data_IF_320286489357
#
_entry.id   IF_320286489357
#
_cell.length_a   1.000
_cell.length_b   1.000
_cell.length_c   1.000
_cell.angle_alpha   90.00
_cell.angle_beta   90.00
_cell.angle_gamma   90.00
#
_symmetry.space_group_name_H-M   'P 1'
#
loop_
_entity.id
_entity.type
_entity.pdbx_description
1 polymer ?
#
# COMPACT_ATOMS: atom_id res chain seq x y z
N UNK A 1 10.89 21.43 14.24
CA UNK A 1 9.79 21.21 13.59
C UNK A 1 8.95 20.73 13.17
N UNK A 2 8.88 19.51 12.96
CA UNK A 2 7.65 18.64 12.92
C UNK A 2 7.20 18.26 14.06
N UNK A 3 7.89 17.73 15.12
CA UNK A 3 7.34 17.31 16.67
C UNK A 3 6.90 18.82 17.43
N UNK A 4 7.74 20.36 16.71
CA UNK A 4 6.94 21.21 18.09
C UNK A 4 5.60 21.54 17.16
N UNK A 5 4.78 20.92 15.64
CA UNK A 5 3.58 20.68 15.14
C UNK A 5 2.45 19.93 15.96
N UNK A 6 2.93 19.20 16.49
CA UNK A 6 2.26 18.21 17.54
C UNK A 6 2.36 17.00 16.40
N UNK A 7 3.38 16.56 15.36
CA UNK A 7 3.00 15.39 14.56
C UNK A 7 3.93 14.36 15.28
N UNK A 8 3.13 12.53 15.43
CA UNK A 8 3.90 11.62 16.14
C UNK A 8 4.27 10.72 15.24
N UNK A 9 4.44 11.05 13.92
CA UNK A 9 4.76 10.16 12.83
C UNK A 9 5.37 11.17 11.86
N UNK A 10 6.58 10.41 10.73
CA UNK A 10 7.07 10.84 9.25
C UNK A 10 7.12 10.11 8.25
N UNK A 11 6.26 10.03 7.56
CA UNK A 11 5.90 8.92 6.16
C UNK A 11 7.29 9.68 5.45
N UNK A 12 7.71 8.73 5.04
CA UNK A 12 9.10 9.15 3.66
C UNK A 12 8.33 8.36 2.63
N UNK A 13 8.24 8.81 1.40
CA UNK A 13 8.33 8.05 0.10
C UNK A 13 9.40 6.51 -0.11
N UNK A 14 8.69 6.21 -0.73
CA UNK A 14 9.52 5.07 -0.74
C UNK A 14 11.28 4.94 -0.91
N UNK A 15 11.96 4.70 0.42
CA UNK A 15 13.44 4.55 0.16
C UNK A 15 14.39 4.07 -0.26
N UNK A 16 13.96 2.65 -1.15
CA UNK A 16 14.69 1.37 -1.19
C UNK A 16 14.92 1.84 -2.62
N UNK A 17 16.39 0.91 -2.88
CA UNK A 17 16.68 0.96 -4.41
C UNK A 17 16.11 1.52 -5.13
N UNK A 18 15.77 2.15 -6.59
CA UNK A 18 15.32 2.28 -7.49
C UNK A 18 16.41 2.96 -8.67
N UNK A 19 17.27 1.62 -9.02
CA UNK A 19 17.93 1.83 -9.78
C UNK A 19 17.81 1.41 -11.19
N UNK A 20 16.75 2.52 -11.97
CA UNK A 20 16.59 2.51 -13.88
C UNK A 20 16.60 3.55 -14.32
N UNK A 21 17.11 4.00 -15.33
CA UNK A 21 17.26 5.82 -15.92
C UNK A 21 16.15 6.23 -15.71
N UNK A 22 15.08 5.62 -15.82
CA UNK A 22 13.77 6.37 -16.48
C UNK A 22 12.72 6.55 -15.26
N UNK A 23 12.45 7.24 -14.44
CA UNK A 23 10.70 7.16 -13.53
C UNK A 23 11.27 6.64 -12.28
N UNK A 24 12.60 6.61 -12.07
CA UNK A 24 13.26 6.42 -10.64
C UNK A 24 12.96 7.34 -9.48
N UNK A 25 12.48 8.77 -9.51
CA UNK A 25 12.47 9.82 -9.07
C UNK A 25 11.64 9.73 -7.72
N UNK A 26 10.39 8.87 -8.05
CA UNK A 26 9.27 8.39 -7.08
C UNK A 26 9.34 7.22 -5.75
N UNK A 27 10.46 6.54 -6.34
CA UNK A 27 10.57 5.31 -5.70
C UNK A 27 10.01 3.99 -5.21
N UNK A 28 8.79 3.85 -5.98
CA UNK A 28 8.14 2.93 -6.45
C UNK A 28 8.60 1.89 -7.60
N UNK A 29 9.56 1.93 -8.04
CA UNK A 29 10.55 1.25 -8.73
C UNK A 29 11.24 0.53 -8.31
N UNK A 30 11.15 -0.14 -6.98
CA UNK A 30 11.43 -0.93 -6.08
C UNK A 30 13.40 -1.67 -6.75
N UNK A 31 14.30 -1.85 -6.81
CA UNK A 31 15.30 -2.64 -7.53
C UNK A 31 16.04 -4.03 -6.52
N UNK A 32 15.98 -2.75 -5.11
CA UNK A 32 16.35 -3.96 -4.32
C UNK A 32 15.80 -4.00 -2.67
N UNK A 33 14.92 -4.90 -2.31
CA UNK A 33 13.99 -4.87 -0.87
C UNK A 33 15.06 -4.63 0.43
N UNK A 34 16.35 -4.60 -0.32
CA UNK A 34 17.17 -4.82 1.51
C UNK A 34 17.85 -3.74 1.18
N UNK A 35 17.96 -2.61 -0.40
CA UNK A 35 18.92 -1.82 0.14
C UNK A 35 18.28 -0.58 0.24
N UNK A 36 18.66 0.87 1.17
CA UNK A 36 18.08 2.19 1.05
C UNK A 36 19.03 2.58 -0.48
N UNK A 37 18.17 3.14 -1.21
CA UNK A 37 18.95 3.85 -2.31
C UNK A 37 19.86 4.70 -1.99
N UNK A 38 21.36 4.59 -2.61
CA UNK A 38 22.79 5.29 -2.47
C UNK A 38 21.99 7.42 -2.13
N UNK A 39 21.21 7.74 -3.30
CA UNK A 39 20.59 8.97 -3.16
C UNK A 39 20.27 9.18 -2.33
N UNK A 40 19.86 8.97 -0.70
CA UNK A 40 19.35 8.90 0.13
C UNK A 40 20.32 8.23 1.39
N UNK A 41 21.49 7.34 1.20
CA UNK A 41 22.19 7.30 1.67
C UNK A 41 22.51 5.79 2.16
N UNK A 42 22.22 5.23 3.21
CA UNK A 42 22.50 3.60 3.52
C UNK A 42 21.25 3.40 4.51
N UNK A 43 21.38 1.92 4.50
CA UNK A 43 20.30 1.06 5.72
C UNK A 43 20.60 1.72 6.95
N UNK A 44 22.17 2.21 7.62
CA UNK A 44 22.76 2.73 8.49
C UNK A 44 22.41 3.64 8.58
N UNK A 45 22.09 4.93 7.69
CA UNK A 45 21.98 6.00 8.32
C UNK A 45 20.30 6.37 8.25
N UNK A 46 19.33 5.04 7.64
CA UNK A 46 17.94 5.19 7.85
C UNK A 46 17.53 4.28 9.24
N UNK A 47 18.36 3.32 9.71
CA UNK A 47 18.61 2.95 10.71
C UNK A 47 18.92 4.38 11.92
N UNK A 48 19.93 4.73 12.12
CA UNK A 48 20.03 6.33 12.66
C UNK A 48 18.66 7.27 12.55
N UNK A 49 18.54 7.66 11.74
CA UNK A 49 17.00 8.27 11.65
C UNK A 49 15.76 7.93 12.75
N UNK A 50 15.30 6.76 12.27
CA UNK A 50 14.45 5.56 13.14
C UNK A 50 14.80 6.34 14.49
N UNK A 51 16.31 6.04 15.34
CA UNK A 51 16.54 6.09 16.47
C UNK A 51 16.58 7.39 16.75
N UNK A 52 16.65 8.51 16.20
CA UNK A 52 16.42 10.01 16.24
C UNK A 52 15.71 10.40 16.43
N UNK A 53 14.78 10.30 15.66
CA UNK A 53 13.09 10.61 15.36
C UNK A 53 12.31 9.75 16.80
N UNK A 54 12.88 8.52 17.04
CA UNK A 54 12.20 7.75 18.33
C UNK A 54 12.38 8.84 19.46
N UNK A 55 13.66 9.60 19.41
CA UNK A 55 13.91 10.09 20.69
C UNK A 55 13.79 11.52 20.99
N UNK A 56 12.47 12.01 19.85
CA UNK A 56 11.77 13.16 19.61
C UNK A 56 10.30 12.44 19.65
N UNK A 57 9.85 10.73 20.70
CA UNK A 57 8.46 10.86 19.93
C UNK A 57 8.24 10.38 18.48
N UNK A 58 8.72 10.57 17.86
CA UNK A 58 8.26 10.32 16.00
C UNK A 58 8.66 9.45 16.13
N UNK A 59 7.52 8.61 15.07
CA UNK A 59 7.68 7.20 14.88
C UNK A 59 8.00 7.18 12.78
N UNK A 60 8.64 6.09 12.20
CA UNK A 60 9.00 5.81 11.42
C UNK A 60 7.93 5.50 10.41
N UNK A 61 6.73 6.16 9.38
CA UNK A 61 6.12 5.09 8.38
C UNK A 61 6.94 4.57 7.53
N UNK A 62 7.31 3.25 7.11
CA UNK A 62 7.93 2.92 5.56
C UNK A 62 6.53 2.14 4.59
N UNK A 63 6.92 3.21 3.66
CA UNK A 63 6.18 3.12 2.15
C UNK A 63 6.91 1.59 1.68
N UNK A 64 5.94 0.67 1.30
CA UNK A 64 6.46 -0.66 1.07
C UNK A 64 5.12 -0.96 -0.28
N UNK A 65 6.45 -1.58 -1.12
CA UNK A 65 5.52 -1.97 -2.56
C UNK A 65 5.51 -3.27 -2.41
N UNK A 66 4.47 -4.25 -2.89
CA UNK A 66 4.31 -5.41 -2.22
C UNK A 66 3.74 -5.97 -3.83
N UNK A 67 3.28 -5.19 -4.83
CA UNK A 67 2.99 -5.64 -6.02
C UNK A 67 3.82 -5.69 -7.26
N UNK A 68 4.62 -5.20 -7.41
CA UNK A 68 5.49 -5.22 -8.53
C UNK A 68 6.64 -4.38 -7.64
N UNK A 69 7.90 -4.71 -8.85
CA UNK A 69 9.71 -4.20 -8.94
C UNK A 69 9.72 -3.22 -10.08
N UNK A 70 10.73 -2.69 -10.06
CA UNK A 70 11.23 -1.64 -11.22
C UNK A 70 12.03 -2.83 -12.31
N UNK A 71 11.86 -2.13 -13.75
CA UNK A 71 12.42 -3.13 -14.51
C UNK A 71 13.45 -3.20 -14.86
N UNK A 72 14.26 -2.26 -13.99
CA UNK A 72 15.84 -2.43 -13.64
C UNK A 72 16.49 -3.19 -12.36
N UNK A 73 15.51 -3.96 -11.74
CA UNK A 73 15.49 -5.50 -10.39
C UNK A 73 16.59 -6.03 -11.06
N UNK A 74 17.57 -6.86 -11.19
CA UNK A 74 18.66 -7.72 -10.83
C UNK A 74 17.80 -9.01 -11.33
N UNK A 75 16.58 -8.99 -10.69
CA UNK A 75 16.03 -10.51 -11.19
C UNK A 75 15.20 -10.33 -12.63
N UNK A 76 15.51 -9.21 -13.43
CA UNK A 76 14.46 -9.36 -14.75
C UNK A 76 16.03 -10.04 -15.70
N UNK A 77 17.23 -9.94 -15.24
CA UNK A 77 18.12 -10.62 -15.88
C UNK A 77 18.19 -11.76 -15.71
N UNK A 78 17.67 -12.33 -14.40
CA UNK A 78 17.82 -13.91 -13.67
C UNK A 78 16.60 -14.26 -12.91
N UNK A 79 15.61 -14.21 -13.55
CA UNK A 79 14.48 -14.89 -12.67
C UNK A 79 14.56 -16.26 -11.51
N UNK A 80 14.57 -16.11 -10.73
CA UNK A 80 14.66 -17.29 -9.52
C UNK A 80 13.79 -19.24 -10.38
N UNK A 81 12.51 -18.37 -10.55
CA UNK A 81 11.53 -19.24 -11.13
C UNK A 81 10.73 -18.71 -12.57
N UNK A 82 10.11 -19.22 -13.27
CA UNK A 82 9.46 -19.40 -14.35
C UNK A 82 7.78 -18.48 -14.34
N UNK A 83 8.06 -18.53 -12.77
CA UNK A 83 6.49 -17.98 -12.90
C UNK A 83 6.19 -16.64 -11.25
N UNK A 84 7.91 -16.03 -11.62
CA UNK A 84 8.17 -15.09 -10.85
C UNK A 84 7.42 -14.20 -10.58
N UNK A 85 7.53 -13.90 -11.91
CA UNK A 85 6.29 -12.53 -12.31
C UNK A 85 5.15 -12.74 -13.29
N UNK A 86 4.29 -12.43 -12.55
CA UNK A 86 3.03 -12.27 -13.65
C UNK A 86 3.25 -11.81 -15.06
N UNK A 87 2.28 -12.72 -16.06
CA UNK A 87 2.93 -11.86 -17.98
C UNK A 87 4.96 -11.84 -17.53
N UNK A 88 5.21 -12.67 -17.33
CA UNK A 88 7.04 -12.57 -17.28
C UNK A 88 7.49 -12.38 -18.73
N UNK A 89 6.81 -13.25 -19.80
CA UNK A 89 7.62 -13.48 -21.81
C UNK A 89 7.01 -12.19 -22.37
N UNK A 90 6.03 -11.25 -21.93
CA UNK A 90 5.03 -10.01 -22.22
C UNK A 90 4.74 -9.35 -21.54
N UNK A 91 5.12 -7.86 -21.45
CA UNK A 91 4.11 -6.88 -21.04
C UNK A 91 2.41 -7.12 -21.55
N UNK A 92 2.25 -7.25 -20.31
CA UNK A 92 0.63 -6.98 -20.34
C UNK A 92 -0.32 -5.94 -18.87
N UNK A 93 -0.48 -4.76 -19.43
CA UNK A 93 -1.50 -3.73 -18.67
C UNK A 93 -1.94 -4.05 -17.93
N UNK A 94 -2.35 -3.58 -16.48
CA UNK A 94 -3.40 -3.82 -15.68
C UNK A 94 -4.23 -2.82 -16.06
N UNK A 95 -5.89 -3.24 -16.50
CA UNK A 95 -7.10 -2.45 -16.51
C UNK A 95 -7.25 -1.21 -15.74
N UNK A 96 -6.86 -1.77 -14.62
CA UNK A 96 -6.71 -0.12 -13.48
C UNK A 96 -8.19 0.02 -13.12
N UNK A 97 -8.78 -0.92 -13.06
CA UNK A 97 -10.64 -1.11 -13.00
C UNK A 97 -10.86 -1.77 -11.59
N UNK A 98 -10.67 -1.20 -10.68
CA UNK A 98 -10.89 -1.47 -9.32
C UNK A 98 -12.35 -2.54 -8.76
N UNK A 99 -13.41 -1.69 -9.55
CA UNK A 99 -14.56 -2.57 -9.28
C UNK A 99 -14.68 -3.80 -10.12
N UNK A 100 -13.57 -4.28 -10.86
CA UNK A 100 -13.43 -5.57 -11.26
C UNK A 100 -13.63 -6.80 -10.27
N UNK A 101 -12.70 -6.21 -8.65
CA UNK A 101 -12.72 -7.28 -7.62
C UNK A 101 -14.12 -7.53 -6.83
N UNK A 102 -14.30 -7.11 -7.06
CA UNK A 102 -15.98 -6.85 -6.65
C UNK A 102 -17.30 -7.11 -6.99
N UNK A 103 -17.30 -6.66 -8.51
CA UNK A 103 -18.56 -6.98 -9.32
C UNK A 103 -18.56 -7.83 -9.84
N UNK A 104 -19.73 -8.55 -9.36
CA UNK A 104 -20.27 -10.67 -9.69
C UNK A 104 -20.58 -10.61 -10.98
N UNK A 105 -20.80 -9.86 -12.09
CA UNK A 105 -20.97 -10.55 -13.43
C UNK A 105 -19.46 -9.42 -14.11
N UNK A 106 -18.70 -9.31 -13.30
CA UNK A 106 -17.12 -9.06 -13.76
C UNK A 106 -16.58 -10.98 -14.55
N UNK A 107 -15.98 -10.77 -15.88
CA UNK A 107 -15.30 -12.16 -16.36
C UNK A 107 -14.08 -12.12 -15.45
N UNK A 108 -13.60 -13.44 -15.36
CA UNK A 108 -12.59 -14.09 -14.44
C UNK A 108 -11.16 -13.59 -15.63
N UNK A 109 -11.45 -13.12 -16.73
CA UNK A 109 -10.25 -12.45 -17.37
C UNK A 109 -9.63 -11.12 -17.02
N UNK A 110 -11.32 -10.38 -16.85
CA UNK A 110 -10.83 -8.98 -16.69
C UNK A 110 -10.28 -8.90 -15.11
N UNK A 111 -10.83 -9.79 -13.95
CA UNK A 111 -10.40 -9.53 -12.75
C UNK A 111 -8.91 -9.92 -12.55
N UNK A 112 -8.14 -11.03 -13.52
CA UNK A 112 -6.94 -11.53 -13.79
C UNK A 112 -6.19 -10.65 -13.94
N UNK A 113 -6.71 -9.61 -15.41
CA UNK A 113 -6.04 -8.79 -15.74
C UNK A 113 -5.93 -7.21 -14.70
N UNK A 114 -6.44 -7.17 -13.60
CA UNK A 114 -6.64 -6.19 -12.84
C UNK A 114 -5.05 -6.84 -11.96
N UNK A 115 -5.59 -7.70 -11.56
CA UNK A 115 -4.40 -8.38 -10.44
C UNK A 115 -3.30 -8.65 -11.00
N UNK A 116 -2.87 -9.13 -11.85
CA UNK A 116 -1.74 -10.31 -12.57
C UNK A 116 -0.90 -9.28 -13.82
N UNK A 117 -2.02 -8.01 -14.03
CA UNK A 117 -1.37 -7.33 -15.35
C UNK A 117 -0.04 -6.40 -14.34
N UNK A 118 0.68 -6.00 -14.77
CA UNK A 118 1.71 -5.08 -14.81
C UNK A 118 1.16 -3.29 -14.28
N UNK A 119 1.87 -2.84 -13.65
CA UNK A 119 0.91 -1.51 -13.28
C UNK A 119 1.37 -0.31 -14.19
N UNK A 120 2.48 -0.80 -15.09
CA UNK A 120 3.02 0.03 -16.50
C UNK A 120 4.43 -0.59 -16.36
N UNK A 121 4.89 -0.39 -18.08
CA UNK A 121 5.96 -1.23 -18.77
C UNK A 121 7.46 -1.50 -17.91
N UNK A 122 7.78 -0.26 -16.90
CA UNK A 122 8.76 -0.13 -16.12
C UNK A 122 8.51 -0.97 -14.82
N UNK A 123 7.30 -1.32 -14.43
CA UNK A 123 7.03 -1.75 -13.29
C UNK A 123 6.14 -3.35 -13.11
N UNK A 124 7.26 -4.14 -13.37
CA UNK A 124 6.51 -6.11 -13.30
C UNK A 124 6.03 -6.12 -12.46
N UNK A 125 4.65 -7.13 -12.61
CA UNK A 125 3.70 -7.56 -11.18
C UNK A 125 4.67 -8.83 -11.44
N UNK A 126 4.64 -8.68 -9.75
CA UNK A 126 4.96 -10.06 -8.84
C UNK A 126 3.82 -11.14 -8.70
N UNK A 127 4.30 -11.83 -8.69
CA UNK A 127 3.89 -13.14 -8.80
C UNK A 127 3.13 -13.97 -7.26
N UNK A 128 2.64 -13.07 -6.58
CA UNK A 128 2.45 -13.49 -4.95
C UNK A 128 1.47 -15.14 -4.78
N UNK A 129 1.29 -15.47 -5.96
CA UNK A 129 0.56 -16.97 -5.51
C UNK A 129 1.59 -17.82 -6.01
N UNK A 130 3.20 -17.25 -5.91
CA UNK A 130 4.49 -18.62 -6.35
C UNK A 130 4.84 -17.96 -4.35
N UNK A 131 4.93 -19.23 -3.97
CA UNK A 131 5.32 -19.08 -2.50
C UNK A 131 6.62 -18.82 -2.08
N UNK A 132 7.52 -18.66 -3.29
CA UNK A 132 8.81 -17.81 -2.89
C UNK A 132 8.73 -16.53 -2.83
N UNK A 133 7.68 -16.01 -3.81
CA UNK A 133 8.11 -14.68 -3.68
C UNK A 133 7.17 -14.09 -2.92
N UNK A 134 6.13 -14.80 -2.40
CA UNK A 134 5.37 -14.30 -0.92
C UNK A 134 5.92 -14.75 0.38
N UNK A 135 6.93 -15.58 0.55
CA UNK A 135 7.48 -15.44 1.68
C UNK A 135 9.21 -14.52 1.47
N UNK A 136 9.65 -14.38 0.23
CA UNK A 136 10.67 -13.16 0.19
C UNK A 136 10.35 -11.91 0.46
N UNK A 137 8.79 -11.30 0.31
CA UNK A 137 8.02 -10.29 0.83
C UNK A 137 7.86 -10.13 1.83
N UNK A 138 7.22 -11.20 2.66
CA UNK A 138 6.78 -11.19 3.90
C UNK A 138 8.49 -11.20 4.87
N UNK A 139 9.28 -12.10 4.78
CA UNK A 139 10.71 -11.78 5.17
C UNK A 139 11.24 -10.20 4.83
N UNK A 140 11.26 -9.79 4.00
CA UNK A 140 11.73 -8.46 3.12
C UNK A 140 11.39 -7.80 4.71
N UNK A 141 9.45 -7.44 4.89
CA UNK A 141 8.54 -7.07 5.45
C UNK A 141 9.08 -7.19 6.90
N UNK A 142 9.51 -8.26 7.60
CA UNK A 142 9.81 -8.34 9.32
C UNK A 142 11.39 -8.03 9.11
N UNK A 143 11.41 -7.96 7.86
CA UNK A 143 13.52 -7.79 8.48
C UNK A 143 13.66 -5.93 8.56
N UNK A 144 12.70 -5.63 7.71
CA UNK A 144 12.63 -3.80 7.93
C UNK A 144 11.61 -3.49 9.45
N UNK A 145 10.98 -4.11 9.87
CA UNK A 145 10.14 -3.83 11.46
C UNK A 145 11.12 -3.77 11.82
N UNK A 146 12.19 -5.09 11.75
CA UNK A 146 13.19 -5.02 12.83
C UNK A 146 14.35 -4.38 12.63
N UNK A 147 14.90 -4.22 11.59
CA UNK A 147 15.93 -3.57 11.47
C UNK A 147 16.21 -1.98 12.07
N UNK A 148 15.27 -1.55 11.96
CA UNK A 148 15.02 0.54 11.78
C UNK A 148 14.05 0.02 13.25
N UNK A 149 12.98 -0.48 13.68
CA UNK A 149 12.27 -0.18 14.94
C UNK A 149 10.81 0.75 14.20
N UNK A 150 10.59 -0.01 13.22
CA UNK A 150 9.23 0.37 12.59
C UNK A 150 8.12 0.60 13.43
N UNK A 151 7.06 2.13 13.26
CA UNK A 151 6.15 2.37 13.88
C UNK A 151 4.75 2.28 13.24
N UNK A 152 5.08 1.99 11.75
CA UNK A 152 3.89 1.74 11.05
C UNK A 152 4.76 1.42 9.55
N UNK A 153 3.51 1.06 8.49
CA UNK A 153 4.22 0.78 7.02
C UNK A 153 3.11 1.21 6.36
N UNK A 154 3.24 2.07 5.22
CA UNK A 154 2.25 1.81 4.22
C UNK A 154 2.13 1.10 3.19
N UNK A 155 1.32 0.31 2.61
CA UNK A 155 1.27 -0.98 1.69
C UNK A 155 0.33 0.27 0.44
N UNK A 156 1.47 0.58 -0.70
CA UNK A 156 1.48 0.80 -1.12
C UNK A 156 0.51 -0.57 -2.49
N UNK A 157 -0.60 0.65 -3.53
CA UNK A 157 -1.37 -0.34 -4.72
C UNK A 157 -2.37 -1.29 -4.00
N UNK A 158 -2.59 -1.72 -2.79
CA UNK A 158 -3.35 -2.02 -2.35
C UNK A 158 -3.89 -3.28 -2.65
N UNK A 159 -5.14 -2.68 -3.59
CA UNK A 159 -6.11 -3.93 -4.29
C UNK A 159 -5.13 -4.32 -5.38
N UNK A 160 -4.51 -4.46 -5.90
CA UNK A 160 -3.69 -4.59 -7.20
C UNK A 160 -3.20 -6.41 -6.86
N UNK A 161 -2.20 -6.05 -5.32
CA UNK A 161 -1.94 -7.43 -5.05
C UNK A 161 -2.41 -8.67 -4.81
N UNK A 162 -2.17 -10.12 -4.89
CA UNK A 162 -3.24 -11.03 -4.81
C UNK A 162 -3.83 -11.05 -3.28
N UNK A 163 -4.99 -11.20 -2.88
CA UNK A 163 -5.93 -10.66 -2.08
C UNK A 163 -5.20 -12.14 -0.82
N UNK A 164 -5.21 -13.09 -1.40
CA UNK A 164 -4.86 -13.96 -0.57
C UNK A 164 -3.94 -13.94 0.16
N UNK A 165 -2.63 -13.72 -0.65
CA UNK A 165 -1.49 -12.98 -0.53
C UNK A 165 -1.03 -12.31 0.89
N UNK A 166 -2.32 -11.34 0.26
CA UNK A 166 -2.31 -9.42 1.25
C UNK A 166 -3.03 -10.38 2.80
N UNK A 167 -4.11 -11.38 2.94
CA UNK A 167 -4.34 -12.15 4.29
C UNK A 167 -3.22 -12.84 4.98
N UNK A 168 -2.40 -13.53 3.82
CA UNK A 168 -1.16 -14.28 4.77
C UNK A 168 -0.45 -12.91 5.31
N UNK A 169 0.27 -12.22 4.47
CA UNK A 169 1.33 -11.50 4.54
C UNK A 169 0.51 -10.33 5.70
N UNK A 170 -0.47 -10.17 6.21
CA UNK A 170 -1.27 -8.98 7.05
C UNK A 170 -0.98 -9.85 8.27
N UNK A 171 -1.46 -11.03 8.27
CA UNK A 171 -1.56 -11.75 9.40
C UNK A 171 -0.55 -12.15 9.85
N UNK A 172 0.88 -12.63 8.92
CA UNK A 172 1.89 -12.81 9.32
C UNK A 172 2.43 -11.56 10.39
N UNK A 173 2.63 -10.19 9.61
CA UNK A 173 2.84 -9.23 10.48
C UNK A 173 2.16 -8.87 11.42
N UNK A 174 0.85 -9.14 11.77
CA UNK A 174 0.59 -8.79 12.96
C UNK A 174 0.81 -9.83 13.99
N UNK A 175 0.99 -11.31 13.49
CA UNK A 175 1.53 -12.29 14.82
C UNK A 175 2.70 -11.87 14.92
N UNK A 176 4.18 -11.32 14.33
CA UNK A 176 4.98 -11.14 14.80
C UNK A 176 5.08 -9.77 15.66
N UNK A 177 4.14 -8.90 15.32
CA UNK A 177 4.11 -7.66 15.85
C UNK A 177 2.83 -7.32 15.90
N UNK A 178 2.16 -7.39 16.83
CA UNK A 178 0.94 -7.37 17.40
C UNK A 178 0.93 -5.92 17.81
N UNK A 179 1.23 -5.04 18.18
CA UNK A 179 1.20 -3.07 18.25
C UNK A 179 1.83 -2.60 17.00
N UNK A 180 2.14 -3.23 16.33
CA UNK A 180 2.63 -2.26 14.73
C UNK A 180 1.03 -1.99 13.99
N UNK A 181 0.94 -0.63 13.52
CA UNK A 181 -0.03 -0.52 12.74
C UNK A 181 0.37 -0.49 11.55
N UNK A 182 -0.20 -0.93 9.94
CA UNK A 182 -0.20 -0.70 8.95
C UNK A 182 -1.72 -0.36 8.19
N UNK A 183 -1.21 0.40 7.06
CA UNK A 183 -2.32 0.99 6.25
C UNK A 183 -2.26 0.41 4.96
N UNK A 184 -3.10 0.24 4.04
CA UNK A 184 -3.77 0.12 2.39
C UNK A 184 -3.57 1.33 2.15
N UNK A 185 -3.18 1.20 0.94
CA UNK A 185 -3.75 2.20 -0.22
C UNK A 185 -5.10 2.14 -1.16
N UNK A 186 -6.55 2.04 -1.00
CA UNK A 186 -6.63 1.86 -2.66
C UNK A 186 -7.48 2.91 -2.36
N UNK A 187 -6.87 3.45 -3.68
CA UNK A 187 -7.08 5.13 -4.38
C UNK A 187 -8.42 4.69 -5.03
N UNK A 188 -9.53 5.13 -4.40
CA UNK A 188 -11.04 4.84 -4.66
C UNK A 188 -11.76 5.46 -3.59
N UNK A 189 -12.79 6.41 -4.54
CA UNK A 189 -13.76 6.86 -3.63
C UNK A 189 -14.84 6.79 -3.33
N UNK A 190 -15.44 5.29 -3.16
CA UNK A 190 -16.07 4.86 -2.81
C UNK A 190 -15.82 3.68 -1.12
N UNK A 191 -16.63 4.42 -0.01
CA UNK A 191 -16.30 3.72 0.78
C UNK A 191 -16.71 2.26 1.20
N UNK A 192 -17.54 1.60 0.33
CA UNK A 192 -17.75 0.12 0.53
C UNK A 192 -16.64 -0.79 -0.16
N UNK A 193 -15.79 0.07 -1.62
CA UNK A 193 -14.99 -0.80 -2.21
C UNK A 193 -13.29 -0.44 -1.02
N UNK A 194 -13.44 0.34 -0.24
CA UNK A 194 -12.18 0.66 0.91
C UNK A 194 -12.35 -0.31 1.72
N UNK A 195 -13.85 -0.13 2.43
CA UNK A 195 -14.06 -0.79 3.73
C UNK A 195 -13.89 -2.23 3.40
N UNK A 196 -14.17 -2.83 2.15
CA UNK A 196 -13.56 -4.21 2.14
C UNK A 196 -12.56 -4.56 2.46
N UNK A 197 -11.33 -4.40 2.07
CA UNK A 197 -9.94 -4.21 2.65
C UNK A 197 -9.50 -4.32 4.25
N UNK A 198 -10.63 -3.49 4.79
CA UNK A 198 -10.04 -3.25 6.05
C UNK A 198 -10.61 -5.10 7.44
N UNK A 199 -9.44 -5.51 8.22
CA UNK A 199 -10.38 -6.36 9.00
C UNK A 199 -11.13 -6.05 9.98
N UNK A 200 -11.92 -7.14 9.75
CA UNK A 200 -13.24 -6.97 10.58
C UNK A 200 -14.28 -6.48 9.22
N UNK A 201 -14.26 -6.40 8.55
CA UNK A 201 -15.15 -5.69 7.30
C UNK A 201 -15.96 -6.98 7.22
N UNK A 202 -17.28 -6.84 7.04
CA UNK A 202 -18.54 -7.43 6.52
C UNK A 202 -18.21 -7.77 4.88
N UNK A 203 -17.40 -8.61 4.36
CA UNK A 203 -17.72 -9.08 2.91
C UNK A 203 -18.53 -10.10 2.45
N UNK A 204 -18.75 -9.52 1.17
CA UNK A 204 -19.76 -10.36 0.21
C UNK A 204 -19.32 -11.57 -0.44
N UNK A 205 -18.16 -11.98 0.14
CA UNK A 205 -17.60 -13.39 -0.68
C UNK A 205 -16.58 -14.46 0.35
N UNK A 206 -16.41 -13.69 1.52
CA UNK A 206 -15.63 -14.09 2.76
C UNK A 206 -14.19 -14.20 3.07
N UNK A 207 -14.11 -12.94 2.02
CA UNK A 207 -12.71 -12.19 2.50
C UNK A 207 -12.17 -12.11 3.55
N UNK A 208 -11.48 -12.55 3.95
CA UNK A 208 -10.70 -12.26 5.35
C UNK A 208 -9.63 -11.65 5.63
N UNK A 209 -9.69 -10.03 5.71
CA UNK A 209 -8.85 -9.34 5.55
C UNK A 209 -7.74 -9.05 7.27
N UNK A 210 -6.99 -8.99 7.82
CA UNK A 210 -6.22 -9.02 8.74
C UNK A 210 -5.39 -7.55 8.64
N UNK A 211 -5.51 -6.67 7.57
CA UNK A 211 -4.91 -5.54 7.97
C UNK A 211 -5.79 -4.06 8.61
N UNK A 212 -5.12 -3.41 9.50
CA UNK A 212 -5.90 -2.87 10.47
C UNK A 212 -6.61 -1.68 10.04
N UNK A 213 -6.22 -0.87 9.26
CA UNK A 213 -6.38 0.44 8.85
C UNK A 213 -6.03 0.56 7.14
N UNK A 214 -7.10 1.66 6.89
CA UNK A 214 -7.26 1.75 5.31
C UNK A 214 -7.22 3.17 5.15
N UNK A 215 -6.25 3.69 4.09
CA UNK A 215 -6.27 5.41 4.00
C UNK A 215 -7.77 5.70 3.19
N UNK A 216 -8.60 6.86 3.65
CA UNK A 216 -9.92 7.37 4.15
C UNK A 216 -9.58 7.87 2.61
N UNK A 217 -9.59 7.90 1.16
CA UNK A 217 -10.07 8.35 0.01
C UNK A 217 -11.22 8.98 0.02
N UNK A 218 -12.29 8.20 0.59
CA UNK A 218 -13.84 9.10 0.67
C UNK A 218 -14.19 10.69 1.20
N UNK A 219 -13.06 10.19 2.64
CA UNK A 219 -13.59 11.24 3.43
C UNK A 219 -12.18 12.57 2.58
N UNK A 220 -11.37 12.07 2.37
CA UNK A 220 -10.45 13.06 1.58
C UNK A 220 -11.31 13.48 0.26
N UNK A 221 -11.21 13.46 -0.63
CA UNK A 221 -12.04 13.77 -1.65
C UNK A 221 -13.37 14.30 -1.21
N UNK A 222 -14.21 14.19 -0.10
CA UNK A 222 -15.35 14.72 0.62
C UNK A 222 -14.56 16.30 0.99
N UNK A 223 -13.62 16.21 2.09
CA UNK A 223 -13.30 17.59 2.11
C UNK A 223 -12.59 18.41 1.44
N UNK A 224 -12.40 17.60 0.14
CA UNK A 224 -11.55 18.56 -1.05
C UNK A 224 -12.74 19.24 -1.30
N UNK A 225 -13.73 18.79 -1.78
CA UNK A 225 -15.08 18.70 -2.68
C UNK A 225 -15.62 19.91 -1.93
N UNK A 226 -16.03 19.51 -0.37
CA UNK A 226 -16.79 20.15 0.36
C UNK A 226 -16.36 21.91 0.70
N UNK A 227 -14.92 21.75 0.91
CA UNK A 227 -14.39 23.23 1.20
C UNK A 227 -14.29 23.99 0.25
N UNK A 228 -13.95 23.66 -1.27
CA UNK A 228 -13.72 23.99 -2.64
C UNK A 228 -15.51 24.57 -3.29
N UNK A 229 -16.31 23.90 -2.83
CA UNK A 229 -17.77 23.78 -3.50
C UNK A 229 -18.54 25.40 -2.86
N UNK A 230 -18.91 25.90 -3.37
CA UNK A 230 -19.94 26.86 -3.03
C UNK A 230 -21.15 26.44 -2.20
N UNK A 231 -22.39 27.42 -1.47
CA UNK A 231 -23.26 26.81 -0.97
C UNK A 231 -24.40 26.63 -1.89
N UNK A 232 -24.70 25.29 -1.72
CA UNK A 232 -25.66 24.70 -2.64
C UNK A 232 -26.64 23.42 -2.04
N UNK A 233 -27.88 23.62 -2.18
CA UNK A 233 -28.27 21.91 -1.15
C UNK A 233 -27.65 20.70 -0.93
N UNK A 234 -26.85 20.64 -1.94
CA UNK A 234 -26.34 19.65 -1.79
C UNK A 234 -24.64 19.33 -1.78
N UNK A 235 -24.28 20.68 -1.37
CA UNK A 235 -22.64 20.43 -1.47
C UNK A 235 -22.25 21.51 -0.25
N UNK A 236 -20.74 21.76 -0.23
CA UNK A 236 -20.16 22.21 1.04
C UNK A 236 -19.79 21.14 1.77
N UNK A 237 -19.96 21.67 3.49
CA UNK A 237 -20.31 20.95 4.62
C UNK A 237 -20.64 20.22 4.60
N UNK A 238 -21.93 19.52 3.78
CA UNK A 238 -23.22 18.81 3.85
C UNK A 238 -21.92 17.34 3.17
N UNK A 239 -20.96 17.43 2.53
CA UNK A 239 -20.59 16.17 1.65
C UNK A 239 -19.88 15.82 2.85
N UNK A 240 -18.71 16.74 3.98
CA UNK A 240 -18.09 15.89 4.87
C UNK A 240 -19.06 15.61 5.49
N UNK A 241 -20.12 15.53 5.59
CA UNK A 241 -20.81 14.74 7.05
C UNK A 241 -21.45 13.21 6.27
N UNK A 242 -21.83 13.64 5.00
CA UNK A 242 -22.09 12.81 4.51
C UNK A 242 -21.16 11.41 4.29
N UNK A 243 -20.20 12.03 4.24
CA UNK A 243 -18.52 10.56 3.65
C UNK A 243 -18.40 10.01 5.69
N UNK A 244 -18.25 10.92 6.53
CA UNK A 244 -18.39 10.57 7.82
C UNK A 244 -19.81 10.17 8.20
N UNK A 245 -20.83 10.27 7.83
CA UNK A 245 -21.90 9.29 8.03
C UNK A 245 -21.82 7.95 7.76
N UNK A 246 -20.96 7.38 7.21
CA UNK A 246 -20.74 6.22 6.22
C UNK A 246 -19.59 5.50 6.69
N UNK A 247 -19.26 5.81 7.40
CA UNK A 247 -18.27 5.18 8.22
C UNK A 247 -18.32 3.83 9.31
N UNK A 248 -20.02 3.60 9.42
CA UNK A 248 -20.33 2.44 10.07
C UNK A 248 -19.93 0.83 8.79
N UNK A 249 -19.73 1.26 7.82
CA UNK A 249 -19.05 0.17 6.54
C UNK A 249 -17.95 -0.21 6.79
N UNK A 250 -16.67 -0.07 7.31
CA UNK A 250 -15.88 -0.08 8.09
C UNK A 250 -15.69 -0.83 9.48
N UNK A 251 -14.55 -1.77 9.20
CA UNK A 251 -14.91 -2.80 10.37
C UNK A 251 -14.52 -2.13 11.53
N UNK A 252 -13.52 -1.33 11.62
CA UNK A 252 -12.95 -0.08 12.37
C UNK A 252 -12.57 0.93 12.30
N UNK A 253 -14.14 1.71 12.12
CA UNK A 253 -14.04 3.37 11.81
C UNK A 253 -12.94 4.45 12.34
N UNK A 254 -12.62 4.31 13.50
CA UNK A 254 -11.71 4.65 13.97
C UNK A 254 -10.15 4.65 14.25
N UNK A 255 -9.85 3.50 13.06
CA UNK A 255 -8.54 3.12 12.78
C UNK A 255 -8.11 3.37 10.98
N UNK A 256 -8.90 4.88 10.87
CA UNK A 256 -8.26 5.04 9.32
C UNK A 256 -7.28 5.87 9.25
N UNK A 257 -6.73 5.85 8.25
CA UNK A 257 -4.74 7.10 7.36
C UNK A 257 -5.74 7.94 6.61
N UNK A 258 -6.01 9.24 6.83
CA UNK A 258 -6.46 10.58 6.27
C UNK A 258 -4.97 10.78 5.43
N UNK A 259 -5.06 10.81 3.96
CA UNK A 259 -4.02 11.48 2.89
C UNK A 259 -3.96 12.63 3.08
N UNK A 260 -3.04 13.90 3.51
CA UNK A 260 -3.28 15.28 2.50
C UNK A 260 -2.78 15.05 0.66
N UNK A 261 -3.25 15.28 -0.07
CA UNK A 261 -2.88 15.32 -1.81
C UNK A 261 -2.87 16.89 -1.59
#
# INVERSE_FOLDING_TARGET
YIESMGFTHIWLNPVLENNQPDFSYHGYSTTDYYQVDERFGSNTLYKQLSKEAAKRGLGIVKDLVLNHIGSGHWWMDDLPTKDWLNHQDKYIQTNHVHETVFDPHVTRAQRDLFTDGWFVETMPDLNQKNQFVANYLIQATLWWVEYISLSSIRVDTYPYVDKNFLSLWSKRISEEFPYLNFFGEAWVNDISLVSYWQKDAITHDGYESYIPAMKDFPLQKSLVTGLNSGHAWDSGIGDIYRALSKDFQYGDPYNLSLIHI
#
